data_IF_045107806878
#
_entry.id   IF_045107806878
#
_cell.length_a   1.000
_cell.length_b   1.000
_cell.length_c   1.000
_cell.angle_alpha   90.00
_cell.angle_beta   90.00
_cell.angle_gamma   90.00
#
_symmetry.space_group_name_H-M   'P 1'
#
loop_
_entity.id
_entity.type
_entity.pdbx_description
1 polymer ?
#
# COMPACT_ATOMS: atom_id res chain seq x y z
N UNK A 1 -18.39 -16.06 -11.64
CA UNK A 1 -17.44 -15.10 -10.72
C UNK A 1 -17.55 -15.13 -9.76
N UNK A 2 -16.16 -15.28 -9.03
CA UNK A 2 -16.08 -15.41 -7.67
C UNK A 2 -14.75 -14.60 -7.02
N UNK A 3 -15.19 -13.88 -5.98
CA UNK A 3 -13.83 -13.39 -5.12
C UNK A 3 -12.85 -14.56 -4.61
N UNK A 4 -11.85 -14.48 -4.83
CA UNK A 4 -10.77 -15.29 -4.74
C UNK A 4 -10.14 -15.48 -2.99
N UNK A 5 -9.69 -14.14 -2.80
CA UNK A 5 -8.52 -13.18 -1.84
C UNK A 5 -9.17 -11.98 -1.50
N UNK A 6 -9.00 -11.35 -0.53
CA UNK A 6 -9.44 -9.61 0.08
C UNK A 6 -7.79 -9.39 0.97
N UNK A 7 -7.40 -9.13 0.22
CA UNK A 7 -6.08 -7.95 0.77
C UNK A 7 -6.26 -6.58 1.63
N UNK A 8 -5.47 -6.53 2.42
CA UNK A 8 -5.30 -4.82 3.21
C UNK A 8 -3.87 -4.64 3.40
N UNK A 9 -3.72 -3.22 2.96
CA UNK A 9 -1.93 -3.43 3.30
C UNK A 9 -2.07 -1.58 4.46
N UNK A 10 -1.78 -1.98 5.38
CA UNK A 10 -2.09 -0.57 6.34
C UNK A 10 -1.60 0.44 6.02
N UNK A 11 0.44 0.11 5.90
CA UNK A 11 0.92 0.85 5.54
C UNK A 11 1.37 0.79 4.01
N UNK A 12 1.83 2.38 3.24
CA UNK A 12 1.67 2.32 1.85
C UNK A 12 3.37 1.64 1.66
N UNK A 13 2.52 1.25 0.31
CA UNK A 13 4.57 0.02 -0.06
C UNK A 13 4.90 -1.08 1.00
N UNK A 14 4.35 -1.33 1.92
CA UNK A 14 4.78 -2.39 2.59
C UNK A 14 3.35 -3.30 2.37
N UNK A 15 4.06 -4.98 2.29
CA UNK A 15 2.97 -6.11 2.46
C UNK A 15 1.88 -6.00 2.76
N UNK A 16 0.78 -6.46 2.91
CA UNK A 16 -0.14 -6.69 3.86
C UNK A 16 -0.67 -8.08 3.98
N UNK A 17 -2.16 -8.08 4.59
CA UNK A 17 -2.39 -9.04 5.51
C UNK A 17 -3.84 -9.64 4.31
N UNK A 18 -3.88 -10.95 4.84
CA UNK A 18 -5.42 -11.73 4.08
C UNK A 18 -6.42 -11.16 5.08
N UNK A 19 -7.39 -11.02 4.05
CA UNK A 19 -9.11 -10.92 5.04
C UNK A 19 -9.70 -12.09 4.63
N UNK A 20 -10.81 -12.52 5.54
CA UNK A 20 -11.86 -13.03 5.06
C UNK A 20 -12.99 -11.74 4.55
N UNK A 21 -13.00 -11.34 5.62
CA UNK A 21 -14.25 -10.18 5.25
C UNK A 21 -13.00 -8.58 5.40
N UNK A 22 -13.98 -7.79 4.18
CA UNK A 22 -13.57 -6.60 4.27
C UNK A 22 -14.39 -5.71 4.19
N UNK A 23 -14.49 -4.69 5.08
CA UNK A 23 -15.50 -3.55 5.52
C UNK A 23 -14.78 -2.49 4.22
N UNK A 24 -16.16 -1.45 3.77
CA UNK A 24 -15.66 -0.57 2.98
C UNK A 24 -16.17 0.67 3.53
N UNK A 25 -15.28 1.58 3.33
CA UNK A 25 -15.98 3.19 3.72
C UNK A 25 -15.48 4.22 2.00
N UNK A 26 -15.90 5.58 2.41
CA UNK A 26 -15.34 6.73 1.76
C UNK A 26 -13.82 6.05 0.97
N UNK A 27 -13.42 5.96 1.90
CA UNK A 27 -11.77 5.24 1.53
C UNK A 27 -11.18 4.73 0.97
N UNK A 28 -12.06 3.42 0.97
CA UNK A 28 -11.78 2.11 0.53
C UNK A 28 -11.93 0.95 1.54
N UNK A 29 -10.80 -0.09 1.59
CA UNK A 29 -11.06 -1.05 2.95
C UNK A 29 -11.02 -0.34 3.68
N UNK A 30 -11.66 -0.57 4.96
CA UNK A 30 -11.22 -0.04 6.38
C UNK A 30 -9.68 -0.41 6.99
N UNK A 31 -9.05 0.26 7.17
CA UNK A 31 -7.50 0.09 7.53
C UNK A 31 -6.30 0.08 6.52
N UNK A 32 -6.98 0.22 5.30
CA UNK A 32 -6.02 -0.02 3.68
C UNK A 32 -5.65 1.82 3.75
N UNK A 33 -4.36 1.21 3.23
CA UNK A 33 -3.60 2.62 3.36
C UNK A 33 -3.83 3.45 4.30
N UNK A 34 -4.33 3.56 5.42
CA UNK A 34 -4.48 4.31 6.07
C UNK A 34 -3.18 4.99 7.15
N UNK A 35 -1.69 4.62 6.98
CA UNK A 35 -0.61 5.18 7.59
C UNK A 35 0.22 4.68 6.57
N UNK A 36 1.55 5.56 6.31
CA UNK A 36 2.65 6.22 5.79
C UNK A 36 3.76 6.10 6.14
N UNK A 37 4.55 6.19 5.69
CA UNK A 37 6.11 7.02 6.39
C UNK A 37 6.69 7.45 5.93
N UNK A 38 7.10 8.83 6.48
CA UNK A 38 7.44 10.20 6.21
C UNK A 38 8.65 9.87 6.36
N UNK A 39 9.51 10.59 5.35
CA UNK A 39 11.23 11.32 5.67
C UNK A 39 11.18 12.15 6.34
N UNK A 40 11.77 12.67 7.55
CA UNK A 40 11.38 13.73 8.32
C UNK A 40 12.90 14.53 7.47
N UNK A 41 13.65 14.35 6.94
CA UNK A 41 14.48 15.15 6.22
C UNK A 41 14.33 15.54 5.19
N UNK A 42 13.27 14.96 4.33
CA UNK A 42 12.59 15.58 3.10
C UNK A 42 10.89 16.07 3.70
N UNK A 43 10.39 15.72 4.21
CA UNK A 43 8.92 16.01 4.83
C UNK A 43 8.19 14.80 3.41
N UNK A 44 8.81 13.82 2.60
CA UNK A 44 8.27 13.26 1.52
C UNK A 44 7.74 11.96 2.28
N UNK A 45 6.46 11.41 1.73
CA UNK A 45 5.96 9.65 1.79
C UNK A 45 7.17 9.22 1.25
N UNK A 46 7.44 7.78 1.97
CA UNK A 46 8.49 7.20 1.78
C UNK A 46 7.51 5.95 0.63
N UNK A 47 8.27 5.95 -0.72
CA UNK A 47 7.92 4.80 -1.56
C UNK A 47 8.57 3.62 -1.65
N UNK A 48 8.40 2.76 -2.01
CA UNK A 48 9.29 1.73 -2.75
C UNK A 48 9.99 2.03 -3.71
N UNK A 49 10.69 3.22 -4.03
CA UNK A 49 11.46 3.51 -5.14
C UNK A 49 12.32 4.18 -4.31
N UNK A 50 12.00 4.94 -3.29
CA UNK A 50 12.91 5.46 -2.43
C UNK A 50 13.79 4.69 -1.17
N UNK A 51 12.84 3.45 -1.28
CA UNK A 51 12.94 2.77 0.27
C UNK A 51 12.48 1.20 -0.66
N UNK A 52 13.31 0.70 -1.04
CA UNK A 52 13.10 -0.72 -1.85
C UNK A 52 12.44 -1.77 -0.56
N UNK A 53 13.42 -1.54 0.48
CA UNK A 53 12.91 -2.68 1.97
C UNK A 53 12.01 -2.31 2.13
N UNK A 54 10.88 -1.25 1.89
CA UNK A 54 9.23 -1.49 1.99
C UNK A 54 8.95 -2.76 1.53
N UNK A 55 8.93 -3.28 0.38
CA UNK A 55 8.73 -4.17 -0.24
C UNK A 55 8.64 -5.94 0.58
N UNK A 56 9.82 -5.92 1.41
CA UNK A 56 10.22 -7.03 1.79
C UNK A 56 9.45 -7.01 3.58
N UNK A 57 8.50 -6.96 3.89
CA UNK A 57 8.36 -6.48 5.28
C UNK A 57 6.41 -6.51 4.79
N UNK A 58 6.18 -7.44 5.79
CA UNK A 58 3.97 -7.37 5.37
C UNK A 58 3.91 -6.93 7.12
N UNK A 59 2.56 -6.61 6.90
CA UNK A 59 1.68 -5.58 7.92
C UNK A 59 0.53 -6.12 7.86
N UNK A 60 0.21 -6.22 9.43
CA UNK A 60 -1.59 -6.26 9.59
C UNK A 60 -2.07 -5.64 10.46
N UNK A 61 -3.11 -5.24 10.86
CA UNK A 61 -3.85 -4.42 12.01
C UNK A 61 -3.93 -5.31 12.93
N UNK A 62 -3.62 -5.00 14.03
CA UNK A 62 -3.56 -5.36 15.61
C UNK A 62 -3.89 -4.30 16.24
N UNK A 63 -5.49 -4.21 17.30
CA UNK A 63 -6.03 -3.44 18.19
C UNK A 63 -6.03 -2.16 17.37
N UNK A 64 -5.80 -2.14 16.03
CA UNK A 64 -6.60 -0.68 15.56
C UNK A 64 -5.14 0.20 15.09
N UNK A 65 -4.10 -0.66 15.37
CA UNK A 65 -2.78 -0.26 14.60
C UNK A 65 -1.98 -1.19 13.77
N UNK A 66 -0.76 -0.52 12.82
CA UNK A 66 -0.03 -1.36 12.25
C UNK A 66 1.05 -1.92 12.97
N UNK A 67 1.05 -3.35 12.47
CA UNK A 67 2.54 -4.12 12.88
C UNK A 67 2.47 -4.70 11.80
N UNK A 68 4.24 -4.24 11.66
CA UNK A 68 5.16 -4.63 10.72
C UNK A 68 5.58 -6.00 11.28
N UNK A 69 5.84 -6.96 10.45
CA UNK A 69 6.88 -8.03 10.61
C UNK A 69 7.74 -8.33 9.11
N UNK A 70 9.30 -7.46 9.56
CA UNK A 70 10.48 -8.25 8.49
C UNK A 70 10.99 -9.37 7.96
N UNK A 71 11.33 -9.50 7.39
CA UNK A 71 11.80 -10.88 6.81
C UNK A 71 12.72 -11.96 7.47
N UNK A 72 13.70 -10.87 8.62
CA UNK A 72 13.70 -11.43 9.47
C UNK A 72 13.27 -11.90 10.96
N UNK A 73 12.26 -10.97 10.63
CA UNK A 73 11.04 -11.34 12.03
C UNK A 73 10.53 -10.47 13.21
N UNK A 74 11.44 -9.34 12.56
CA UNK A 74 11.93 -8.35 13.64
C UNK A 74 9.90 -7.56 13.31
N UNK A 75 9.57 -6.72 14.94
CA UNK A 75 8.37 -6.36 14.81
C UNK A 75 8.38 -4.81 15.04
N UNK A 76 8.04 -4.24 14.42
CA UNK A 76 7.91 -3.12 14.25
C UNK A 76 6.31 -1.88 14.11
N UNK A 77 6.46 -1.25 15.41
CA UNK A 77 5.56 -0.68 15.61
C UNK A 77 5.68 0.81 15.60
N UNK A 78 6.76 1.46 15.68
CA UNK A 78 6.71 2.80 16.13
C UNK A 78 7.81 3.41 15.18
N UNK A 79 7.88 4.83 14.73
CA UNK A 79 8.98 5.47 14.48
C UNK A 79 10.23 5.20 14.73
N UNK A 80 10.50 4.85 15.58
CA UNK A 80 11.69 4.58 16.01
C UNK A 80 12.30 2.74 15.38
N UNK A 81 11.53 1.76 15.31
CA UNK A 81 11.53 0.79 15.20
C UNK A 81 11.77 0.87 13.43
N UNK A 82 10.49 1.83 12.38
CA UNK A 82 10.78 2.33 10.87
C UNK A 82 12.30 2.69 11.03
N UNK A 83 12.67 3.56 11.75
CA UNK A 83 14.30 4.45 11.17
C UNK A 83 15.13 3.74 11.85
N UNK A 84 15.15 3.00 12.67
CA UNK A 84 16.06 2.26 12.90
C UNK A 84 16.07 0.80 11.74
N UNK A 85 15.30 0.32 11.46
CA UNK A 85 15.21 -0.68 10.44
C UNK A 85 15.46 -0.36 8.67
N UNK A 86 14.90 0.92 8.58
CA UNK A 86 15.41 1.69 7.00
C UNK A 86 16.84 2.04 7.49
N UNK A 87 16.98 2.29 8.35
CA UNK A 87 18.54 3.13 8.81
C UNK A 87 18.67 5.00 8.32
N UNK A 88 17.35 5.25 8.72
CA UNK A 88 17.17 6.64 8.11
C UNK A 88 16.48 7.50 9.06
N UNK A 89 15.87 8.92 9.74
CA UNK A 89 14.76 9.12 10.26
C UNK A 89 13.62 8.99 9.36
N UNK A 90 12.84 8.27 10.01
CA UNK A 90 11.30 8.00 9.54
C UNK A 90 9.76 7.96 10.76
N UNK A 91 9.13 8.96 9.98
CA UNK A 91 7.62 9.07 10.75
C UNK A 91 6.61 7.72 10.57
N UNK A 92 6.01 7.11 11.23
CA UNK A 92 5.00 6.26 10.93
C UNK A 92 3.87 7.59 11.17
N UNK A 93 3.16 8.03 10.26
CA UNK A 93 2.31 8.63 10.63
C UNK A 93 0.65 8.23 9.71
N UNK A 94 -0.28 8.65 10.10
CA UNK A 94 -1.66 8.25 9.61
C UNK A 94 -2.45 9.27 8.73
N UNK A 95 -2.73 8.45 8.11
CA UNK A 95 -3.34 9.42 6.71
C UNK A 95 -4.44 10.64 7.99
N UNK A 96 -4.81 11.75 7.39
CA UNK A 96 -5.88 12.44 8.10
C UNK A 96 -5.77 13.35 6.30
N UNK A 97 -6.50 14.79 6.81
CA UNK A 97 -7.20 15.52 5.85
C UNK A 97 -6.41 16.05 4.78
N UNK A 98 -5.18 16.19 5.18
CA UNK A 98 -3.82 16.48 3.63
C UNK A 98 -2.84 14.93 3.77
N UNK A 99 -3.54 15.58 2.61
CA UNK A 99 -2.27 14.07 1.62
C UNK A 99 -1.31 14.55 2.00
N UNK A 100 0.14 13.64 1.55
CA UNK A 100 1.24 14.34 1.67
C UNK A 100 2.23 14.01 0.11
N UNK A 101 2.97 14.45 0.12
CA UNK A 101 4.32 14.65 -0.72
C UNK A 101 5.10 13.76 -0.95
N UNK A 102 4.41 12.69 -2.20
CA UNK A 102 5.32 12.02 -3.13
C UNK A 102 6.87 12.09 -3.94
N UNK A 103 7.49 11.30 -4.51
CA UNK A 103 8.48 11.53 -5.10
C UNK A 103 8.59 10.36 -6.29
N UNK A 104 8.82 11.15 -7.59
CA UNK A 104 9.05 10.16 -8.66
C UNK A 104 9.76 10.43 -9.58
N UNK A 105 10.84 8.97 -10.16
CA UNK A 105 12.11 9.43 -11.19
C UNK A 105 11.20 10.54 -12.47
N UNK A 106 11.21 11.24 -13.35
CA UNK A 106 10.84 11.58 -14.79
C UNK A 106 11.34 10.52 -15.72
N UNK A 107 13.11 9.94 -15.86
CA UNK A 107 13.81 9.47 -15.88
C UNK A 107 13.52 8.36 -15.31
N UNK A 108 12.65 7.27 -15.91
CA UNK A 108 11.98 5.98 -15.09
C UNK A 108 13.28 5.21 -14.98
N UNK A 109 14.03 5.42 -16.56
CA UNK A 109 15.36 3.50 -16.74
C UNK A 109 16.14 4.32 -15.73
N UNK A 110 16.26 5.43 -15.46
CA UNK A 110 17.93 5.82 -14.46
C UNK A 110 17.76 6.08 -13.24
N UNK A 111 16.23 6.03 -12.83
CA UNK A 111 15.97 6.57 -11.43
C UNK A 111 16.61 8.61 -11.26
N UNK A 112 16.80 8.71 -12.67
CA UNK A 112 16.77 10.50 -11.87
C UNK A 112 15.72 11.11 -12.45
N UNK A 113 16.36 12.28 -12.09
CA UNK A 113 15.31 13.56 -12.31
C UNK A 113 13.99 13.39 -11.71
N UNK A 114 14.20 13.28 -10.24
CA UNK A 114 13.38 13.38 -9.42
C UNK A 114 12.10 14.37 -9.49
N UNK A 115 10.63 14.03 -9.34
CA UNK A 115 9.68 15.55 -9.48
C UNK A 115 8.85 14.99 -8.15
N UNK A 116 8.28 15.70 -7.01
CA UNK A 116 7.34 15.78 -5.88
C UNK A 116 5.87 16.23 -6.69
N UNK A 117 5.65 15.67 -6.03
CA UNK A 117 3.57 15.45 -6.07
C UNK A 117 2.93 15.44 -5.26
N UNK A 118 1.77 15.90 -4.57
CA UNK A 118 1.01 16.07 -3.23
C UNK A 118 -0.15 15.26 -4.15
N UNK A 119 -0.37 14.11 -3.25
CA UNK A 119 -1.46 13.35 -3.45
C UNK A 119 -2.39 13.56 -2.56
N UNK A 120 -3.48 12.68 -2.40
CA UNK A 120 -4.96 12.60 -2.23
C UNK A 120 -4.81 12.50 -0.25
N UNK A 121 -6.00 13.58 0.03
CA UNK A 121 -5.86 13.35 1.08
C UNK A 121 -7.14 12.33 1.76
N UNK A 122 -7.23 11.04 3.36
CA UNK A 122 -8.03 10.78 3.60
C UNK A 122 -7.55 8.74 3.76
N UNK A 123 -6.54 8.58 2.63
CA UNK A 123 -5.63 7.67 2.72
C UNK A 123 -4.11 7.87 1.91
N UNK A 124 -2.75 7.05 2.22
CA UNK A 124 -2.05 7.04 1.43
C UNK A 124 -1.81 6.57 0.21
N UNK A 125 -2.92 6.67 -0.79
CA UNK A 125 -3.18 6.19 -1.43
C UNK A 125 -2.49 7.37 -3.28
N UNK A 126 -2.25 6.55 -4.41
CA UNK A 126 -1.48 7.51 -5.42
C UNK A 126 -2.87 8.17 -6.17
N UNK A 127 -4.39 7.84 -5.65
CA UNK A 127 -5.49 8.34 -6.54
C UNK A 127 -6.57 8.54 -5.57
N UNK A 128 -7.18 9.63 -5.39
CA UNK A 128 -9.09 9.91 -4.72
C UNK A 128 -9.48 9.32 -5.32
N UNK A 129 -9.51 8.81 -6.15
CA UNK A 129 -10.77 7.97 -7.14
C UNK A 129 -10.53 6.49 -7.09
N UNK A 130 -9.59 6.14 -7.13
CA UNK A 130 -9.31 4.54 -7.20
C UNK A 130 -8.79 3.77 -6.04
N UNK A 131 -9.64 3.64 -4.67
CA UNK A 131 -9.15 3.46 -3.53
C UNK A 131 -9.80 2.26 -3.14
N UNK A 132 -9.87 1.00 -4.15
CA UNK A 132 -9.89 -0.58 -4.14
C UNK A 132 -9.25 -0.73 -5.31
N UNK A 133 -8.78 -1.92 -5.26
CA UNK A 133 -8.16 -2.72 -6.66
C UNK A 133 -8.48 -3.64 -6.77
N UNK A 134 -9.02 -4.08 -7.85
CA UNK A 134 -9.99 -5.83 -8.66
C UNK A 134 -8.59 -5.70 -9.49
N UNK A 135 -8.19 -6.97 -9.38
CA UNK A 135 -7.30 -7.91 -10.80
C UNK A 135 -7.99 -9.12 -10.35
N UNK A 136 -8.00 -9.98 -11.53
CA UNK A 136 -8.56 -11.21 -12.33
C UNK A 136 -7.41 -12.00 -12.34
N UNK A 137 -7.96 -13.64 -11.93
CA UNK A 137 -6.63 -14.74 -12.11
C UNK A 137 -6.18 -14.69 -13.29
N UNK A 138 -6.77 -14.49 -14.52
CA UNK A 138 -6.33 -13.83 -16.43
C UNK A 138 -5.41 -12.92 -16.40
N UNK A 139 -5.65 -11.96 -15.65
CA UNK A 139 -4.72 -10.36 -16.00
C UNK A 139 -3.56 -10.21 -14.88
N UNK A 140 -3.66 -11.44 -14.07
CA UNK A 140 -2.65 -11.62 -12.81
C UNK A 140 -1.66 -12.81 -13.60
N UNK A 141 -2.33 -13.86 -14.39
CA UNK A 141 -1.44 -14.97 -14.59
C UNK A 141 -0.72 -15.35 -13.77
N UNK A 142 0.29 -16.17 -13.78
CA UNK A 142 1.53 -16.43 -13.74
C UNK A 142 2.31 -15.43 -12.59
N UNK A 143 1.87 -14.24 -12.12
CA UNK A 143 2.67 -13.52 -11.16
C UNK A 143 1.92 -13.65 -9.67
N UNK A 144 3.10 -13.40 -8.65
CA UNK A 144 2.44 -13.02 -7.64
C UNK A 144 1.73 -12.09 -7.20
N UNK A 145 0.55 -12.12 -7.11
CA UNK A 145 -0.98 -11.25 -6.82
C UNK A 145 -0.31 -10.13 -5.54
N UNK A 146 0.58 -10.30 -4.81
CA UNK A 146 1.10 -9.48 -3.19
C UNK A 146 2.34 -8.30 -4.07
N UNK A 147 2.69 -9.05 -5.25
CA UNK A 147 3.57 -7.47 -5.57
C UNK A 147 2.81 -6.39 -5.97
N UNK A 148 1.77 -6.29 -6.76
CA UNK A 148 0.95 -5.76 -6.91
C UNK A 148 0.41 -5.09 -6.01
N UNK A 149 -0.28 -5.39 -4.82
CA UNK A 149 -1.14 -5.30 -3.72
C UNK A 149 -2.29 -4.55 -4.08
N UNK A 150 -3.42 -5.45 -5.14
CA UNK A 150 -4.43 -5.44 -5.45
C UNK A 150 -5.05 -6.42 -3.93
N UNK A 151 -6.36 -5.30 -3.94
CA UNK A 151 -7.18 -5.43 -2.64
C UNK A 151 -8.18 -6.97 -2.86
N UNK A 152 -8.42 -6.73 -3.99
CA UNK A 152 -9.68 -8.15 -4.45
C UNK A 152 -9.28 -8.87 -5.92
N UNK A 153 -8.85 -10.30 -5.43
CA UNK A 153 -8.89 -11.09 -6.41
C UNK A 153 -9.87 -11.78 -6.91
N UNK A 154 -9.96 -11.27 -7.98
CA UNK A 154 -11.44 -12.62 -8.66
C UNK A 154 -10.89 -13.61 -9.97
N UNK A 155 -11.69 -14.40 -10.00
CA UNK A 155 -12.28 -16.01 -10.58
C UNK A 155 -12.27 -15.30 -11.93
N UNK A 156 -12.41 -14.58 -13.13
CA UNK A 156 -12.54 -14.30 -13.82
C UNK A 156 -11.86 -14.28 -15.08
N UNK A 157 -12.20 -13.67 -16.51
CA UNK A 157 -11.48 -13.99 -18.13
C UNK A 157 -10.96 -12.41 -18.04
N UNK A 158 -10.92 -11.58 -17.27
CA UNK A 158 -10.62 -10.05 -17.39
C UNK A 158 -11.38 -9.05 -16.09
N UNK A 159 -10.88 -7.67 -16.34
CA UNK A 159 -12.03 -7.24 -15.68
C UNK A 159 -12.96 -6.12 -16.12
N UNK A 160 -13.17 -6.40 -17.63
CA UNK A 160 -14.05 -5.78 -18.70
C UNK A 160 -15.70 -6.74 -18.14
N UNK A 161 -15.52 -7.90 -17.28
CA UNK A 161 -16.36 -9.39 -17.22
C UNK A 161 -16.76 -8.89 -16.38
N UNK A 162 -16.40 -7.92 -15.61
CA UNK A 162 -16.80 -7.29 -13.82
C UNK A 162 -18.10 -6.22 -14.02
N UNK A 163 -18.31 -5.78 -15.19
CA UNK A 163 -19.43 -4.55 -15.28
C UNK A 163 -20.20 -4.77 -15.21
N UNK A 164 -21.14 -4.65 -14.42
CA UNK A 164 -22.98 -4.72 -14.16
C UNK A 164 -23.22 -5.99 -13.72
N UNK A 165 -21.63 -6.34 -13.34
CA UNK A 165 -21.89 -7.97 -12.74
C UNK A 165 -22.48 -7.94 -10.85
N UNK A 166 -22.56 -8.97 -10.22
CA UNK A 166 -22.93 -8.73 -8.90
C UNK A 166 -22.07 -10.31 -8.31
N UNK A 167 -20.61 -10.18 -7.56
CA UNK A 167 -19.74 -10.34 -7.25
C UNK A 167 -20.17 -10.94 -5.68
#
# INVERSE_FOLDING_TARGET
MRVLELWRYPIKSIGGERLDVAELNEFGIVGDRGWGLVDEETGNVLTARRAPTLLMATCAIVDGTPVTTTVEGDVLRTSADYSNWLGRPARLERAGDTGGTYENPMDFENDADWISWQGPAGAWHDSGRARVSIVSTASLGDWDGRRFRSNVLVDSAGEDDLIGERV
#
